data_IF_358113911747
#
_entry.id   IF_358113911747
#
_cell.length_a   1.000
_cell.length_b   1.000
_cell.length_c   1.000
_cell.angle_alpha   90.00
_cell.angle_beta   90.00
_cell.angle_gamma   90.00
#
_symmetry.space_group_name_H-M   'P 1'
#
loop_
_entity.id
_entity.type
_entity.pdbx_description
1 polymer ?
#
# COMPACT_ATOMS: atom_id res chain seq x y z
N UNK A 1 -20.03 7.07 6.35
CA UNK A 1 -19.09 8.69 5.33
C UNK A 1 -19.05 7.84 4.07
N UNK A 2 -18.86 8.95 3.24
CA UNK A 2 -19.27 8.98 1.60
C UNK A 2 -17.42 8.66 1.17
N UNK A 3 -16.98 7.44 0.94
CA UNK A 3 -15.58 6.92 0.70
C UNK A 3 -15.63 5.80 -0.23
N UNK A 4 -14.56 6.13 -1.36
CA UNK A 4 -14.81 4.96 -2.43
C UNK A 4 -13.86 3.93 -1.79
N UNK A 5 -14.21 2.52 -2.24
CA UNK A 5 -13.59 1.60 -2.39
C UNK A 5 -12.67 1.39 -3.44
N UNK A 6 -11.14 1.12 -3.39
CA UNK A 6 -10.69 0.71 -4.25
C UNK A 6 -10.15 -1.00 -4.70
N UNK A 7 -10.63 -1.67 -5.13
CA UNK A 7 -10.48 -3.00 -4.81
C UNK A 7 -9.30 -3.51 -6.37
N UNK A 8 -8.43 -4.12 -6.15
CA UNK A 8 -7.13 -5.01 -6.90
C UNK A 8 -7.42 -5.68 -7.56
N UNK A 9 -8.17 -5.95 -8.38
CA UNK A 9 -8.54 -7.51 -9.26
C UNK A 9 -7.84 -7.68 -9.73
N UNK A 10 -8.42 -9.32 -10.13
CA UNK A 10 -7.45 -10.22 -10.72
C UNK A 10 -6.42 -9.67 -12.20
N UNK A 11 -5.23 -9.90 -12.08
CA UNK A 11 -4.00 -9.52 -12.84
C UNK A 11 -3.30 -8.11 -12.41
N UNK A 12 -3.96 -7.60 -11.33
CA UNK A 12 -3.62 -6.20 -10.95
C UNK A 12 -2.87 -5.55 -11.94
N UNK A 13 -1.50 -4.66 -11.82
CA UNK A 13 -0.80 -3.69 -11.89
C UNK A 13 0.68 -4.61 -12.61
N UNK A 14 0.94 -5.55 -13.22
CA UNK A 14 2.29 -6.04 -13.51
C UNK A 14 3.23 -5.36 -13.75
N UNK A 15 3.35 -4.32 -14.27
CA UNK A 15 4.04 -3.66 -14.67
C UNK A 15 4.49 -1.59 -14.02
N UNK A 16 3.96 -1.85 -12.93
CA UNK A 16 3.57 -0.71 -12.24
C UNK A 16 4.68 -0.47 -11.57
N UNK A 17 5.94 0.49 -11.24
CA UNK A 17 6.81 0.86 -10.66
C UNK A 17 6.57 1.92 -9.49
N UNK A 18 5.59 2.83 -9.35
CA UNK A 18 5.48 3.94 -8.73
C UNK A 18 3.81 3.91 -8.63
N UNK A 19 3.18 3.99 -7.43
CA UNK A 19 2.04 4.42 -7.35
C UNK A 19 1.85 5.59 -6.19
N UNK A 20 1.14 6.37 -6.86
CA UNK A 20 1.06 7.68 -6.35
C UNK A 20 -0.55 8.04 -5.63
N UNK A 21 -0.88 7.85 -4.44
CA UNK A 21 -2.15 8.23 -4.13
C UNK A 21 -1.90 9.68 -3.66
N UNK A 22 -2.76 10.79 -4.16
CA UNK A 22 -2.72 12.12 -3.55
C UNK A 22 -4.05 12.58 -3.26
N UNK A 23 -4.79 13.84 -1.86
CA UNK A 23 -5.95 13.42 -1.60
C UNK A 23 -6.87 13.26 -1.95
N UNK A 24 -6.68 11.27 -2.46
CA UNK A 24 -7.92 10.23 -2.62
C UNK A 24 -8.95 10.42 -1.28
N UNK A 25 -10.24 10.04 -1.99
CA UNK A 25 -11.24 9.72 -0.95
C UNK A 25 -11.60 8.64 -0.99
N UNK A 26 -10.53 7.68 -0.39
CA UNK A 26 -10.31 6.38 -0.33
C UNK A 26 -10.65 5.90 0.70
N UNK A 27 -11.81 5.22 1.61
CA UNK A 27 -11.63 4.39 2.97
C UNK A 27 -11.31 3.02 2.73
N UNK A 28 -11.61 2.03 1.74
CA UNK A 28 -10.75 0.88 2.10
C UNK A 28 -10.08 0.71 0.18
N UNK A 29 -8.87 0.07 0.72
CA UNK A 29 -7.84 -0.14 -0.69
C UNK A 29 -7.94 -1.39 -0.08
N UNK A 30 -8.43 -2.85 -1.20
CA UNK A 30 -8.38 -4.11 -0.81
C UNK A 30 -7.68 -4.47 -2.33
N UNK A 31 -7.75 -6.07 -1.68
CA UNK A 31 -7.25 -7.35 -2.68
C UNK A 31 -8.35 -7.87 -3.06
N UNK A 32 -8.85 -8.52 -4.11
CA UNK A 32 -9.69 -9.64 -4.98
C UNK A 32 -9.29 -10.81 -3.64
N UNK A 33 -8.38 -11.76 -3.83
CA UNK A 33 -8.19 -12.61 -3.64
C UNK A 33 -6.43 -12.13 -1.82
N UNK A 34 -6.32 -12.10 -1.37
CA UNK A 34 -5.09 -11.50 -0.07
C UNK A 34 -4.19 -13.02 -0.31
N UNK A 35 -4.58 -14.19 -0.88
CA UNK A 35 -3.38 -15.28 -0.84
C UNK A 35 -2.61 -14.47 -2.04
N UNK A 36 -3.50 -14.38 -3.11
CA UNK A 36 -2.10 -13.57 -3.98
C UNK A 36 -1.47 -12.37 -3.85
N UNK A 37 -0.16 -12.37 -4.03
CA UNK A 37 0.92 -11.18 -4.46
C UNK A 37 0.85 -10.78 -6.17
N UNK A 38 0.49 -11.22 -6.98
CA UNK A 38 0.37 -10.84 -8.06
C UNK A 38 0.15 -9.55 -8.82
N UNK A 39 -0.75 -8.72 -7.76
CA UNK A 39 -1.31 -7.40 -7.74
C UNK A 39 -0.17 -6.72 -8.57
N UNK A 40 0.80 -6.29 -7.89
CA UNK A 40 2.05 -5.38 -8.24
C UNK A 40 3.26 -6.14 -8.16
N UNK A 41 3.46 -7.00 -8.98
CA UNK A 41 5.03 -7.47 -8.91
C UNK A 41 6.49 -6.65 -9.08
N UNK A 42 6.20 -5.76 -9.40
CA UNK A 42 7.26 -4.80 -10.19
C UNK A 42 7.24 -2.93 -9.40
N UNK A 43 6.23 -3.16 -8.04
CA UNK A 43 6.11 -2.35 -7.37
C UNK A 43 7.35 -1.41 -6.75
N UNK A 44 7.74 -0.48 -7.10
CA UNK A 44 9.23 0.27 -6.02
C UNK A 44 8.94 1.33 -5.04
N UNK A 45 8.01 1.56 -5.57
CA UNK A 45 7.51 3.01 -4.46
C UNK A 45 5.69 3.23 -4.58
N UNK A 46 5.74 3.21 -3.23
CA UNK A 46 4.03 3.97 -2.79
C UNK A 46 4.54 5.43 -2.28
N UNK A 47 4.00 6.14 -2.53
CA UNK A 47 3.99 7.39 -2.06
C UNK A 47 2.11 7.98 -2.16
N UNK A 48 1.54 8.41 -0.48
CA UNK A 48 0.50 8.30 -0.28
C UNK A 48 0.63 10.22 0.89
N UNK A 49 -0.09 10.87 0.15
CA UNK A 49 -0.03 12.51 -0.08
C UNK A 49 -1.65 12.35 0.41
N UNK A 50 -1.84 13.28 1.27
CA UNK A 50 -3.42 13.95 2.00
C UNK A 50 -4.20 12.64 2.10
N UNK A 51 -3.60 11.54 2.38
CA UNK A 51 -4.61 10.84 2.68
C UNK A 51 -5.53 10.20 3.74
N UNK A 52 -6.37 10.78 4.29
CA UNK A 52 -7.03 11.16 5.72
C UNK A 52 -7.83 9.74 6.22
N UNK A 53 -8.79 9.62 5.54
CA UNK A 53 -10.12 8.62 5.37
C UNK A 53 -9.48 7.05 5.20
N UNK A 54 -8.48 6.55 4.60
CA UNK A 54 -8.12 5.44 4.18
C UNK A 54 -8.09 4.66 5.63
N UNK A 55 -8.76 3.74 6.17
CA UNK A 55 -8.54 2.34 6.92
C UNK A 55 -8.53 1.29 6.83
N UNK A 56 -8.08 0.89 5.71
CA UNK A 56 -7.73 -0.66 5.38
C UNK A 56 -6.70 -0.46 3.77
N UNK A 57 -6.02 -1.29 4.12
CA UNK A 57 -4.95 -1.56 2.74
C UNK A 57 -4.57 -2.73 2.65
N UNK A 58 -4.33 -2.98 1.29
CA UNK A 58 -4.16 -4.46 1.51
C UNK A 58 -3.01 -5.43 1.65
N UNK A 59 -3.02 -6.31 2.02
CA UNK A 59 -2.13 -7.34 2.75
C UNK A 59 -0.86 -7.39 1.98
N UNK A 60 -1.38 -7.89 0.50
CA UNK A 60 -0.15 -8.27 -0.48
C UNK A 60 0.71 -6.95 -0.45
N UNK A 61 0.70 -5.85 0.06
CA UNK A 61 1.86 -4.78 0.27
C UNK A 61 2.59 -5.14 1.28
N UNK A 62 2.48 -5.85 2.30
CA UNK A 62 3.45 -6.66 3.06
C UNK A 62 4.44 -7.51 2.66
N UNK A 63 4.16 -8.27 1.38
CA UNK A 63 4.77 -9.46 0.83
C UNK A 63 5.62 -8.91 -0.58
N UNK A 64 5.22 -7.83 -1.06
CA UNK A 64 6.05 -7.10 -2.48
C UNK A 64 7.46 -6.83 -2.10
N UNK A 65 8.43 -8.34 -2.62
CA UNK A 65 9.92 -7.85 -2.30
C UNK A 65 10.71 -6.62 -2.90
N UNK A 66 9.62 -6.19 -4.03
CA UNK A 66 10.04 -5.19 -4.68
C UNK A 66 10.11 -3.66 -4.46
N UNK A 67 9.43 -3.61 -3.28
CA UNK A 67 8.49 -2.49 -2.32
C UNK A 67 9.87 -2.02 -1.71
N UNK A 68 10.53 -0.57 -2.48
CA UNK A 68 12.01 -0.20 -2.33
C UNK A 68 11.75 1.50 -0.85
N UNK A 69 10.32 1.76 -1.36
CA UNK A 69 9.99 2.78 -0.30
C UNK A 69 8.49 2.98 -0.37
N UNK A 70 8.32 3.78 0.89
CA UNK A 70 6.89 4.10 1.03
C UNK A 70 7.04 5.52 1.67
N UNK A 71 6.74 6.31 1.03
CA UNK A 71 6.57 8.23 1.37
C UNK A 71 4.94 8.03 1.43
N UNK A 72 4.90 8.74 2.81
CA UNK A 72 3.92 8.95 3.71
C UNK A 72 3.99 10.59 3.87
N UNK A 73 2.73 11.54 3.16
CA UNK A 73 2.50 13.10 3.75
C UNK A 73 1.28 13.29 3.85
N UNK A 74 0.83 14.29 5.08
CA UNK A 74 0.05 14.59 5.48
C UNK A 74 -1.52 13.64 5.75
N UNK A 75 -1.28 12.52 5.86
CA UNK A 75 -1.75 11.23 6.06
C UNK A 75 -2.38 11.13 7.19
N UNK A 76 -3.20 10.39 7.41
CA UNK A 76 -4.28 9.79 9.00
C UNK A 76 -3.85 9.11 9.89
N UNK A 77 -3.99 8.58 10.96
CA UNK A 77 -3.12 7.73 11.59
C UNK A 77 -3.66 6.53 11.68
N UNK A 78 -4.98 6.12 10.36
CA UNK A 78 -5.19 5.00 10.25
C UNK A 78 -4.20 4.05 8.93
N UNK A 79 -3.55 5.39 8.13
CA UNK A 79 -2.73 5.19 7.09
C UNK A 79 -1.39 5.25 7.80
N UNK A 80 -0.90 5.92 8.67
CA UNK A 80 0.00 5.39 9.71
C UNK A 80 0.21 3.85 10.11
N UNK A 81 -0.52 3.53 10.80
CA UNK A 81 -0.62 2.36 11.48
C UNK A 81 -0.90 1.26 10.32
N UNK A 82 -1.31 1.31 10.00
CA UNK A 82 -1.24 0.59 7.85
C UNK A 82 0.14 0.11 7.70
N UNK A 83 1.10 1.40 7.18
CA UNK A 83 2.16 1.33 6.93
C UNK A 83 3.07 0.96 8.01
N UNK A 84 2.99 0.78 9.32
CA UNK A 84 4.04 -0.23 10.22
C UNK A 84 3.23 -1.83 10.41
N UNK A 85 2.62 -1.91 10.26
CA UNK A 85 1.80 -3.65 9.65
C UNK A 85 2.58 -3.92 8.49
N UNK A 86 2.64 -3.22 7.44
CA UNK A 86 3.11 -3.28 6.11
C UNK A 86 4.73 -3.67 6.50
N UNK A 87 5.21 -2.69 7.19
CA UNK A 87 6.95 -3.02 7.84
C UNK A 87 7.44 -3.78 8.40
N UNK A 88 6.30 -4.34 9.37
CA UNK A 88 6.65 -5.41 9.93
C UNK A 88 6.78 -6.45 9.04
N UNK A 89 5.61 -6.89 8.46
CA UNK A 89 5.22 -7.90 7.08
C UNK A 89 6.48 -7.69 6.24
N UNK A 90 6.97 -6.61 6.13
CA UNK A 90 8.22 -6.77 4.93
C UNK A 90 9.26 -6.98 5.28
N UNK A 91 9.55 -6.85 6.74
CA UNK A 91 10.34 -7.49 7.86
C UNK A 91 10.53 -9.01 7.97
N UNK A 92 9.50 -9.50 8.15
CA UNK A 92 8.98 -10.74 8.57
C UNK A 92 9.53 -11.86 6.55
N UNK A 93 8.92 -11.36 5.93
CA UNK A 93 9.11 -11.59 4.41
C UNK A 93 10.74 -11.56 3.65
N UNK A 94 11.69 -10.80 4.67
CA UNK A 94 12.91 -10.73 3.90
C UNK A 94 13.26 -9.69 3.58
N UNK A 95 12.43 -8.34 3.32
CA UNK A 95 13.05 -7.31 3.06
C UNK A 95 12.88 -5.88 4.19
N UNK A 96 14.73 -6.27 4.15
CA UNK A 96 14.98 -5.16 5.26
C UNK A 96 14.93 -3.93 5.03
N UNK A 97 15.59 -3.63 3.75
CA UNK A 97 16.23 -2.03 3.23
C UNK A 97 14.81 -1.21 2.70
N UNK A 98 13.07 -1.71 2.93
CA UNK A 98 12.17 -1.08 3.10
C UNK A 98 12.39 0.49 3.85
N UNK A 99 12.37 1.60 2.84
CA UNK A 99 12.72 2.59 3.47
C UNK A 99 11.49 3.64 3.50
N UNK A 100 10.87 4.15 4.78
CA UNK A 100 9.66 4.80 5.28
C UNK A 100 10.05 6.31 5.35
N UNK A 101 9.26 6.75 4.92
CA UNK A 101 9.40 8.13 4.51
C UNK A 101 8.29 9.06 5.13
N UNK A 102 8.34 9.74 6.52
CA UNK A 102 6.99 10.48 6.85
C UNK A 102 7.40 11.97 6.82
#
# INVERSE_FOLDING_TARGET
MEGQKWELMEGGFPKLRVLTLEFAKIVEWTETDPDSDDYFPCLQQLKLHGIYNLEMMPSCLGRISTLETIQVARCGDGVKSSIREIEEAQKYYGNENLKIII
#
